data_IF_161248483255
#
_entry.id   IF_161248483255
#
_cell.length_a   1.000
_cell.length_b   1.000
_cell.length_c   1.000
_cell.angle_alpha   90.00
_cell.angle_beta   90.00
_cell.angle_gamma   90.00
#
_symmetry.space_group_name_H-M   'P 1'
#
loop_
_entity.id
_entity.type
_entity.pdbx_description
1 polymer ?
#
# COMPACT_ATOMS: atom_id res chain seq x y z
N UNK A 1 68.54 -17.05 -13.96
CA UNK A 1 67.37 -16.49 -14.57
C UNK A 1 66.31 -17.38 -13.82
N UNK A 2 65.83 -16.92 -12.48
CA UNK A 2 64.59 -17.68 -11.83
C UNK A 2 63.15 -17.26 -12.01
N UNK A 3 62.71 -17.94 -13.13
CA UNK A 3 61.02 -17.50 -13.50
C UNK A 3 60.36 -17.89 -12.24
N UNK A 4 60.14 -17.03 -11.10
CA UNK A 4 59.06 -16.44 -10.33
C UNK A 4 58.25 -16.85 -10.84
N UNK A 5 57.31 -17.65 -9.92
CA UNK A 5 55.70 -18.54 -9.92
C UNK A 5 54.90 -17.49 -10.56
N UNK A 6 53.99 -17.34 -11.68
CA UNK A 6 52.75 -16.49 -12.05
C UNK A 6 51.79 -16.34 -10.81
N UNK A 7 51.98 -15.19 -10.20
CA UNK A 7 50.98 -14.98 -9.50
C UNK A 7 49.35 -14.99 -10.22
N UNK A 8 48.65 -16.42 -9.57
CA UNK A 8 47.43 -16.74 -10.11
C UNK A 8 46.72 -15.80 -9.75
N UNK A 9 46.09 -14.81 -11.46
CA UNK A 9 45.26 -13.85 -10.93
C UNK A 9 43.87 -13.94 -10.25
N UNK A 10 43.97 -13.43 -9.15
CA UNK A 10 42.77 -13.69 -8.51
C UNK A 10 42.18 -12.05 -8.85
N UNK A 11 40.77 -12.40 -8.91
CA UNK A 11 39.93 -11.57 -8.93
C UNK A 11 40.01 -10.30 -7.90
N UNK A 12 40.48 -9.00 -7.78
CA UNK A 12 39.79 -8.12 -6.68
C UNK A 12 38.47 -8.35 -6.11
N UNK A 13 38.46 -8.26 -5.00
CA UNK A 13 36.91 -8.84 -3.98
C UNK A 13 36.13 -8.16 -4.50
N UNK A 14 36.27 -6.83 -4.78
CA UNK A 14 34.95 -5.97 -5.06
C UNK A 14 34.56 -6.15 -6.86
N UNK A 15 35.25 -7.14 -7.46
CA UNK A 15 34.81 -7.21 -8.54
C UNK A 15 33.95 -8.61 -8.31
N UNK A 16 34.96 -9.71 -7.61
CA UNK A 16 33.73 -10.82 -7.49
C UNK A 16 32.58 -10.58 -6.88
N UNK A 17 32.21 -9.37 -5.62
CA UNK A 17 31.27 -8.94 -5.19
C UNK A 17 29.92 -8.76 -6.08
N UNK A 18 30.64 -7.20 -7.30
CA UNK A 18 29.93 -7.34 -8.06
C UNK A 18 29.48 -8.65 -8.97
N UNK A 19 29.83 -9.33 -9.31
CA UNK A 19 29.57 -10.14 -10.19
C UNK A 19 28.68 -11.35 -9.54
N UNK A 20 28.97 -11.17 -8.12
CA UNK A 20 27.77 -12.44 -7.28
C UNK A 20 26.29 -11.29 -7.23
N UNK A 21 26.40 -10.36 -6.81
CA UNK A 21 25.11 -8.84 -7.17
C UNK A 21 24.41 -9.57 -8.39
N UNK A 22 25.29 -9.03 -9.53
CA UNK A 22 24.63 -9.37 -11.13
C UNK A 22 23.82 -10.71 -10.82
N UNK A 23 24.53 -11.44 -10.79
CA UNK A 23 24.14 -13.11 -10.88
C UNK A 23 22.49 -13.22 -9.90
N UNK A 24 22.79 -12.47 -8.65
CA UNK A 24 21.37 -12.63 -7.65
C UNK A 24 20.59 -12.02 -8.08
N UNK A 25 20.91 -11.06 -9.48
CA UNK A 25 19.75 -10.17 -9.84
C UNK A 25 19.17 -10.99 -11.52
N UNK A 26 19.93 -12.12 -11.49
CA UNK A 26 19.30 -12.42 -12.64
C UNK A 26 18.38 -12.70 -12.67
N UNK A 27 17.33 -13.24 -13.63
CA UNK A 27 16.01 -13.70 -14.32
C UNK A 27 16.07 -15.29 -14.01
N UNK A 28 17.57 -15.98 -14.37
CA UNK A 28 17.88 -17.44 -14.26
C UNK A 28 18.10 -17.34 -12.87
N UNK A 29 16.95 -18.58 -12.48
CA UNK A 29 16.86 -19.47 -10.77
C UNK A 29 17.78 -19.72 -10.75
N UNK A 30 18.53 -20.40 -11.51
CA UNK A 30 20.23 -21.09 -11.21
C UNK A 30 21.08 -20.56 -10.94
N UNK A 31 21.59 -19.35 -11.61
CA UNK A 31 22.75 -18.67 -11.32
C UNK A 31 22.38 -17.33 -9.90
N UNK A 32 20.72 -16.85 -9.52
CA UNK A 32 20.66 -16.24 -8.80
C UNK A 32 20.68 -17.49 -7.18
N UNK A 33 20.26 -18.78 -6.90
CA UNK A 33 20.76 -19.53 -6.41
C UNK A 33 21.92 -20.09 -5.95
N UNK A 34 22.77 -20.15 -6.91
CA UNK A 34 24.47 -20.28 -7.01
C UNK A 34 25.17 -19.19 -6.32
N UNK A 35 24.50 -17.48 -6.23
CA UNK A 35 24.66 -16.76 -5.72
C UNK A 35 24.86 -16.63 -4.48
N UNK A 36 22.95 -17.17 -3.98
CA UNK A 36 22.46 -17.21 -2.70
C UNK A 36 23.58 -18.37 -1.42
N UNK A 37 23.91 -19.25 -2.65
CA UNK A 37 24.64 -20.42 -1.81
C UNK A 37 26.47 -19.74 -1.49
N UNK A 38 27.16 -19.05 -2.93
CA UNK A 38 28.03 -18.18 -2.15
C UNK A 38 28.19 -17.46 -1.27
N UNK A 39 27.08 -16.62 -0.72
CA UNK A 39 27.15 -15.73 -0.47
C UNK A 39 27.43 -16.20 1.14
N UNK A 40 26.78 -17.37 1.26
CA UNK A 40 27.16 -18.52 2.53
C UNK A 40 28.41 -18.64 3.11
N UNK A 41 29.45 -18.45 2.29
CA UNK A 41 30.80 -18.93 2.06
C UNK A 41 31.70 -17.38 2.80
N UNK A 42 31.42 -16.43 2.44
CA UNK A 42 32.05 -15.12 2.80
C UNK A 42 31.20 -14.19 3.39
N UNK A 43 31.82 -13.77 4.20
CA UNK A 43 31.08 -12.67 5.22
C UNK A 43 31.06 -11.40 3.81
N UNK A 44 31.52 -10.79 3.83
CA UNK A 44 31.80 -9.99 2.52
C UNK A 44 30.90 -10.06 1.25
N UNK A 45 30.33 -11.20 0.75
CA UNK A 45 29.20 -11.32 0.07
C UNK A 45 28.02 -11.33 0.37
N UNK A 46 28.15 -12.53 1.63
CA UNK A 46 27.14 -12.08 2.86
C UNK A 46 26.09 -10.88 2.54
N UNK A 47 27.37 -9.79 3.13
CA UNK A 47 26.42 -8.43 3.43
C UNK A 47 26.67 -7.66 2.71
N UNK A 48 26.89 -7.99 1.66
CA UNK A 48 26.84 -7.15 0.10
C UNK A 48 25.29 -7.83 -0.32
N UNK A 49 25.11 -9.19 -0.71
CA UNK A 49 23.96 -9.47 -0.62
C UNK A 49 23.08 -8.88 -0.13
N UNK A 50 23.00 -8.96 1.45
CA UNK A 50 21.81 -8.64 2.26
C UNK A 50 21.43 -7.39 2.29
N UNK A 51 23.00 -6.06 1.89
CA UNK A 51 22.34 -4.50 1.58
C UNK A 51 21.83 -4.66 0.57
N UNK A 52 22.12 -4.80 -0.74
CA UNK A 52 22.35 -4.54 -1.90
C UNK A 52 20.98 -5.35 -2.77
N UNK A 53 20.82 -6.59 -2.24
CA UNK A 53 19.55 -7.34 -2.93
C UNK A 53 18.37 -7.87 -2.24
N UNK A 54 18.49 -7.98 -0.61
CA UNK A 54 17.46 -8.33 0.04
C UNK A 54 17.03 -7.21 1.07
N UNK A 55 17.49 -6.79 1.43
CA UNK A 55 16.95 -6.17 2.46
C UNK A 55 16.31 -4.98 2.03
N UNK A 56 16.93 -4.25 0.60
CA UNK A 56 16.53 -3.17 0.09
C UNK A 56 14.80 -3.13 0.17
N UNK A 57 14.30 -4.40 -0.51
CA UNK A 57 12.82 -5.00 -0.86
C UNK A 57 12.59 -6.15 -0.31
N UNK A 58 12.19 -6.00 1.14
CA UNK A 58 11.77 -7.46 1.78
C UNK A 58 10.27 -7.54 1.43
N UNK A 59 9.98 -9.38 1.19
CA UNK A 59 8.62 -9.93 0.70
C UNK A 59 8.33 -10.61 1.86
N UNK A 60 7.69 -10.53 2.94
CA UNK A 60 7.34 -11.38 4.22
C UNK A 60 5.94 -12.39 3.18
N UNK A 61 5.91 -13.26 3.22
CA UNK A 61 5.13 -14.44 2.89
C UNK A 61 4.68 -15.00 3.87
N UNK A 62 2.91 -14.92 4.59
CA UNK A 62 2.84 -15.62 5.59
C UNK A 62 3.55 -15.74 6.97
N UNK A 63 2.38 -15.59 8.05
CA UNK A 63 3.03 -15.54 9.33
C UNK A 63 4.55 -16.20 9.61
N UNK A 64 5.46 -17.40 9.09
CA UNK A 64 6.27 -17.71 9.34
C UNK A 64 7.25 -16.75 9.44
N UNK A 65 7.03 -16.29 8.34
CA UNK A 65 8.08 -15.77 7.87
C UNK A 65 8.03 -14.06 8.43
N UNK A 66 7.31 -13.51 8.49
CA UNK A 66 6.98 -12.30 9.56
C UNK A 66 7.80 -12.89 11.07
N UNK A 67 7.29 -13.40 11.65
CA UNK A 67 7.74 -14.28 13.23
C UNK A 67 9.75 -14.25 13.20
N UNK A 68 9.71 -15.02 11.94
CA UNK A 68 11.36 -15.46 11.95
C UNK A 68 12.57 -14.18 11.53
N UNK A 69 11.77 -13.05 10.90
CA UNK A 69 12.42 -11.83 10.70
C UNK A 69 12.68 -11.12 11.33
N UNK A 70 11.02 -11.20 12.53
CA UNK A 70 11.20 -10.07 13.34
C UNK A 70 12.20 -10.73 14.80
N UNK A 71 12.60 -12.06 14.41
CA UNK A 71 13.39 -12.44 15.51
C UNK A 71 14.74 -12.29 15.12
N UNK A 72 14.88 -12.94 14.06
CA UNK A 72 16.16 -12.76 12.99
C UNK A 72 16.65 -11.45 13.95
N UNK A 73 15.83 -10.04 13.63
CA UNK A 73 16.31 -8.30 13.69
C UNK A 73 16.57 -8.34 15.51
N UNK A 74 15.34 -8.92 15.83
CA UNK A 74 15.87 -8.62 17.53
C UNK A 74 16.73 -9.30 17.81
N UNK A 75 17.66 -10.59 17.56
CA UNK A 75 18.34 -10.78 18.15
C UNK A 75 20.14 -10.49 17.42
N UNK A 76 19.04 -9.89 16.33
CA UNK A 76 20.89 -9.14 15.52
C UNK A 76 21.71 -10.26 14.76
N UNK A 77 21.46 -11.43 14.43
CA UNK A 77 22.13 -12.90 13.67
C UNK A 77 22.71 -11.39 12.43
N UNK A 78 24.17 -11.56 12.94
CA UNK A 78 25.02 -11.67 11.73
C UNK A 78 24.89 -10.09 11.58
N UNK A 79 24.36 -9.23 12.37
CA UNK A 79 24.64 -7.66 12.29
C UNK A 79 23.67 -7.11 11.42
N UNK A 80 22.50 -8.11 11.36
CA UNK A 80 20.99 -7.67 10.67
C UNK A 80 20.43 -6.55 10.64
N UNK A 81 20.36 -6.57 12.01
CA UNK A 81 19.80 -5.28 12.66
C UNK A 81 19.73 -3.73 12.07
N UNK A 82 21.13 -3.81 12.01
CA UNK A 82 22.17 -2.38 11.93
C UNK A 82 22.11 -2.08 10.20
N UNK A 83 21.86 -3.12 9.40
CA UNK A 83 21.76 -3.14 8.30
C UNK A 83 20.06 -3.26 7.49
N UNK A 84 19.64 -3.55 8.38
CA UNK A 84 17.53 -3.08 7.61
C UNK A 84 17.41 -2.08 8.19
N UNK A 85 18.05 -1.90 9.32
CA UNK A 85 17.66 -0.60 9.69
C UNK A 85 18.58 0.60 8.33
N UNK A 86 19.12 0.60 8.14
CA UNK A 86 19.93 1.56 7.19
C UNK A 86 19.31 1.34 5.56
N UNK A 87 19.30 0.22 5.01
CA UNK A 87 18.69 -0.32 3.98
C UNK A 87 17.61 -0.65 3.71
N UNK A 88 16.71 -1.30 4.54
CA UNK A 88 15.10 -1.67 4.29
C UNK A 88 14.30 -0.16 3.74
N UNK A 89 13.35 -0.30 1.96
CA UNK A 89 13.26 0.81 2.17
C UNK A 89 11.76 0.12 1.75
N UNK A 90 11.58 -0.56 1.34
CA UNK A 90 10.44 -1.60 0.62
C UNK A 90 10.36 -2.54 1.82
N UNK A 91 8.95 -2.65 2.81
CA UNK A 91 8.44 -3.61 2.97
C UNK A 91 7.22 -4.46 2.60
N UNK A 92 6.72 -5.81 2.09
CA UNK A 92 5.48 -6.57 1.37
C UNK A 92 5.19 -7.67 2.42
N UNK A 93 4.48 -7.32 3.23
CA UNK A 93 3.59 -8.29 4.02
C UNK A 93 2.29 -8.76 3.81
N UNK A 94 1.94 -10.44 3.01
CA UNK A 94 1.23 -11.15 2.42
C UNK A 94 0.56 -12.30 3.31
N UNK A 95 -0.42 -12.83 3.18
CA UNK A 95 -0.89 -14.45 3.53
C UNK A 95 0.13 -15.23 2.90
N UNK A 96 0.19 -16.17 3.43
CA UNK A 96 0.83 -17.44 2.76
C UNK A 96 -1.02 -18.15 1.69
N UNK A 97 -0.43 -18.35 0.58
CA UNK A 97 -1.74 -18.88 -0.32
C UNK A 97 -2.44 -19.67 0.75
N UNK A 98 -3.36 -19.79 0.24
CA UNK A 98 -4.25 -20.60 0.94
C UNK A 98 -5.89 -20.97 0.13
N UNK A 99 -5.92 -22.84 0.18
CA UNK A 99 -6.86 -22.58 -0.41
C UNK A 99 -8.49 -21.66 -0.37
N UNK A 100 -9.37 -21.64 -1.22
CA UNK A 100 -10.04 -20.07 -0.64
C UNK A 100 -11.53 -21.20 -0.36
N UNK A 101 -12.26 -21.19 1.29
CA UNK A 101 -13.50 -21.01 1.24
C UNK A 101 -14.49 -19.86 0.80
N UNK A 102 -15.50 -20.05 1.02
CA UNK A 102 -16.53 -18.75 0.85
C UNK A 102 -16.38 -17.42 1.86
N UNK A 103 -16.40 -18.31 3.19
CA UNK A 103 -16.40 -17.44 4.38
C UNK A 103 -14.91 -17.37 5.19
N UNK A 104 -14.19 -17.95 4.93
CA UNK A 104 -12.51 -18.13 5.46
C UNK A 104 -11.75 -16.37 4.84
N UNK A 105 -11.50 -16.02 3.98
CA UNK A 105 -11.09 -14.65 3.72
C UNK A 105 -11.31 -14.06 4.93
N UNK A 106 -12.21 -13.32 5.21
CA UNK A 106 -12.71 -12.24 6.30
C UNK A 106 -11.78 -13.19 7.87
N UNK A 107 -11.73 -14.12 7.88
CA UNK A 107 -11.21 -14.67 9.39
C UNK A 107 -9.92 -14.94 9.37
N UNK A 108 -9.34 -15.44 7.93
CA UNK A 108 -7.83 -15.50 7.84
C UNK A 108 -7.13 -14.22 8.23
N UNK A 109 -7.73 -13.31 7.35
CA UNK A 109 -7.05 -11.77 7.37
C UNK A 109 -6.88 -11.60 8.58
N UNK A 110 -8.18 -11.53 9.92
CA UNK A 110 -8.07 -11.63 11.05
C UNK A 110 -6.95 -12.11 11.64
N UNK A 111 -7.31 -13.42 11.70
CA UNK A 111 -6.23 -14.27 12.24
C UNK A 111 -4.78 -13.86 11.74
N UNK A 112 -4.54 -13.52 10.47
CA UNK A 112 -3.37 -13.06 10.24
C UNK A 112 -2.44 -11.67 10.92
N UNK A 113 -3.47 -10.91 10.63
CA UNK A 113 -3.03 -9.70 10.90
C UNK A 113 -3.38 -9.66 12.59
N UNK A 114 -3.29 -10.52 13.67
CA UNK A 114 -3.41 -10.55 14.76
C UNK A 114 -1.90 -11.41 14.94
N UNK A 115 -1.54 -12.49 13.87
CA UNK A 115 -0.29 -13.17 14.49
C UNK A 115 0.61 -11.68 14.08
N UNK A 116 0.34 -11.44 13.45
CA UNK A 116 1.85 -10.66 12.79
C UNK A 116 1.68 -9.41 13.70
N UNK A 117 0.69 -8.58 14.59
CA UNK A 117 0.79 -7.71 15.25
C UNK A 117 1.85 -7.25 15.75
N UNK A 118 2.19 -7.76 16.31
CA UNK A 118 4.09 -7.68 17.56
C UNK A 118 5.28 -8.11 16.65
N UNK A 119 5.55 -8.79 15.74
CA UNK A 119 6.66 -9.17 14.93
C UNK A 119 6.57 -7.90 13.78
N UNK A 120 5.41 -7.61 13.44
CA UNK A 120 5.40 -6.23 12.42
C UNK A 120 6.17 -5.01 13.19
N UNK A 121 5.35 -4.83 14.45
CA UNK A 121 5.80 -3.81 15.10
C UNK A 121 7.54 -3.77 15.39
N UNK A 122 8.38 -4.95 15.69
CA UNK A 122 9.58 -4.91 16.08
C UNK A 122 10.49 -4.64 14.80
N UNK A 123 9.54 -5.26 13.37
CA UNK A 123 10.17 -5.03 12.26
C UNK A 123 10.25 -3.15 11.84
N UNK A 124 8.82 -3.35 12.24
CA UNK A 124 9.27 -1.13 11.74
C UNK A 124 9.29 -0.15 13.21
N UNK A 125 9.83 -0.82 13.75
CA UNK A 125 10.55 -0.13 14.66
C UNK A 125 12.52 0.17 14.62
N UNK A 126 12.72 -1.33 13.66
CA UNK A 126 14.21 -1.52 13.32
C UNK A 126 14.54 -0.42 12.30
N UNK A 127 13.38 -1.06 11.21
CA UNK A 127 13.36 -0.28 9.65
C UNK A 127 12.79 1.28 9.49
N UNK A 128 13.80 1.85 10.31
CA UNK A 128 13.78 3.70 10.26
C UNK A 128 13.97 3.83 9.20
N UNK A 129 13.92 3.37 8.04
CA UNK A 129 14.08 4.06 6.33
C UNK A 129 13.66 3.49 5.55
N UNK A 130 12.65 3.11 6.12
CA UNK A 130 10.92 2.43 5.31
C UNK A 130 10.25 3.47 4.79
N UNK A 131 10.21 3.53 3.43
CA UNK A 131 9.82 4.40 2.61
C UNK A 131 8.28 3.88 1.98
N UNK A 132 7.84 2.83 1.43
CA UNK A 132 6.94 1.72 1.62
C UNK A 132 6.99 0.48 1.86
N UNK A 133 5.37 0.89 2.18
CA UNK A 133 4.66 -0.31 3.22
C UNK A 133 4.17 -1.19 2.28
N UNK A 134 3.97 -1.96 2.37
CA UNK A 134 2.09 -3.18 1.62
C UNK A 134 1.84 -4.13 2.53
N UNK A 135 0.99 -3.79 3.14
CA UNK A 135 0.08 -4.73 4.12
C UNK A 135 -0.94 -5.20 3.47
N UNK A 136 -1.08 -6.96 3.70
CA UNK A 136 -2.08 -7.51 2.83
C UNK A 136 -3.04 -8.06 3.93
N UNK A 137 -3.13 -6.60 5.23
CA UNK A 137 -3.26 -6.85 6.71
C UNK A 137 -3.48 -5.20 6.95
N UNK A 138 -4.43 -5.49 8.25
CA UNK A 138 -4.97 -4.34 8.88
C UNK A 138 -3.76 -3.23 9.04
N UNK A 139 -3.10 -1.74 8.92
CA UNK A 139 -2.62 -1.21 9.40
C UNK A 139 -2.69 -0.86 10.90
N UNK A 140 -3.02 -2.31 11.66
CA UNK A 140 -3.09 -1.71 13.43
C UNK A 140 -1.93 -1.75 13.66
N UNK A 141 -0.63 -2.12 13.69
CA UNK A 141 0.92 -2.04 13.89
C UNK A 141 1.23 -1.04 13.82
N UNK A 142 0.42 0.07 12.68
CA UNK A 142 1.14 1.62 12.51
C UNK A 142 0.04 2.14 13.67
N UNK A 143 -0.97 2.17 14.64
CA UNK A 143 -1.24 2.56 15.54
C UNK A 143 -0.95 3.12 16.79
N UNK A 144 -1.28 4.48 17.06
CA UNK A 144 -0.65 4.77 17.85
C UNK A 144 -1.10 3.89 19.45
N UNK A 145 -0.11 3.74 20.24
CA UNK A 145 -0.55 3.00 21.33
C UNK A 145 0.63 3.53 22.43
N UNK A 146 -0.52 4.24 23.38
CA UNK A 146 0.13 4.84 24.57
C UNK A 146 0.56 3.49 25.63
N UNK A 147 2.07 3.83 25.88
CA UNK A 147 2.59 2.85 26.97
C UNK A 147 3.16 1.99 25.95
N UNK A 148 3.54 1.75 24.76
CA UNK A 148 4.13 0.89 24.52
C UNK A 148 5.62 1.19 24.25
N UNK A 149 6.86 0.25 24.65
CA UNK A 149 7.53 0.43 24.35
C UNK A 149 8.74 0.81 23.07
N UNK A 150 7.74 -0.17 22.06
CA UNK A 150 8.15 0.06 20.44
C UNK A 150 7.66 1.52 19.73
N UNK A 151 8.27 2.19 20.25
CA UNK A 151 7.42 3.44 19.22
C UNK A 151 7.70 3.25 17.69
N UNK A 152 6.71 3.62 17.00
CA UNK A 152 6.94 3.51 15.02
C UNK A 152 6.32 5.09 14.85
N UNK A 153 6.39 6.32 15.52
CA UNK A 153 6.56 7.33 15.14
C UNK A 153 7.29 7.63 14.17
N UNK A 154 8.28 7.43 14.35
CA UNK A 154 9.84 7.26 12.80
C UNK A 154 9.20 7.00 12.00
N UNK A 155 9.03 5.79 11.66
CA UNK A 155 8.59 4.82 10.79
C UNK A 155 7.06 5.66 10.07
N UNK A 156 6.55 6.51 10.68
CA UNK A 156 4.94 6.77 10.37
C UNK A 156 5.38 8.26 9.92
N UNK A 157 6.10 8.83 10.21
CA UNK A 157 6.91 10.08 9.55
C UNK A 157 7.48 10.07 8.31
N UNK A 158 8.52 8.46 8.29
CA UNK A 158 9.50 8.44 7.18
C UNK A 158 8.36 8.30 5.87
N UNK A 159 7.31 7.26 6.56
CA UNK A 159 6.83 6.65 4.76
C UNK A 159 6.23 7.35 4.09
N UNK A 160 6.19 7.08 2.67
CA UNK A 160 6.20 7.70 1.39
C UNK A 160 4.79 7.01 1.15
N UNK A 161 4.82 6.21 0.99
CA UNK A 161 3.87 5.17 0.38
C UNK A 161 2.95 4.34 1.38
N UNK A 162 2.05 3.74 1.48
CA UNK A 162 1.19 2.56 2.48
C UNK A 162 0.30 2.31 1.38
N UNK A 163 0.25 1.15 1.42
CA UNK A 163 -0.85 0.10 0.40
C UNK A 163 -1.55 -0.99 1.58
N UNK A 164 -2.72 -0.94 2.13
CA UNK A 164 -3.41 -1.47 3.17
C UNK A 164 -5.07 -1.67 3.41
N UNK A 165 -5.02 -3.28 3.48
CA UNK A 165 -6.15 -3.31 3.98
C UNK A 165 -6.98 -2.70 5.08
N UNK A 166 -8.40 -2.66 4.64
CA UNK A 166 -8.80 -2.10 6.02
C UNK A 166 -9.55 -2.87 6.15
N UNK A 167 -10.28 -2.89 7.71
CA UNK A 167 -11.19 -3.99 8.33
C UNK A 167 -11.57 -4.18 7.61
N UNK A 168 -11.78 -5.72 8.14
CA UNK A 168 -12.80 -6.53 6.92
C UNK A 168 -13.98 -6.94 7.83
N UNK A 169 -14.43 -6.06 8.78
CA UNK A 169 -15.60 -6.00 9.66
C UNK A 169 -16.71 -4.44 9.58
N UNK A 170 -17.44 -4.32 9.04
CA UNK A 170 -17.76 -2.85 9.18
C UNK A 170 -18.01 -2.61 10.66
N UNK A 171 -17.16 -1.22 11.36
CA UNK A 171 -17.45 -0.77 12.50
C UNK A 171 -16.60 -0.90 12.87
N UNK A 172 -14.86 -0.60 13.06
CA UNK A 172 -13.25 0.02 13.07
C UNK A 172 -13.38 0.90 11.77
N UNK A 173 -13.51 2.50 12.51
CA UNK A 173 -13.13 3.26 11.28
C UNK A 173 -11.79 3.35 11.71
N UNK A 174 -10.96 3.06 11.04
CA UNK A 174 -9.31 3.79 10.92
C UNK A 174 -9.33 4.96 11.06
N UNK A 175 -9.99 6.01 10.96
CA UNK A 175 -10.21 7.53 11.30
C UNK A 175 -9.13 7.52 12.15
N UNK A 176 -9.15 7.19 13.35
CA UNK A 176 -8.17 7.38 14.72
C UNK A 176 -6.39 6.90 14.02
N UNK A 177 -6.26 6.03 13.09
CA UNK A 177 -5.50 5.85 12.06
C UNK A 177 -4.31 7.03 11.88
N UNK A 178 -4.70 7.73 11.35
CA UNK A 178 -4.80 8.73 9.90
C UNK A 178 -4.76 10.14 10.70
N UNK A 179 -5.86 10.39 12.35
CA UNK A 179 -5.68 11.71 12.57
C UNK A 179 -4.92 12.32 13.45
N UNK A 180 -3.75 13.48 13.49
CA UNK A 180 -3.20 14.19 14.23
C UNK A 180 -4.36 14.64 15.33
N UNK A 181 -4.54 14.26 16.18
CA UNK A 181 -5.44 14.42 17.38
C UNK A 181 -5.02 14.52 18.95
N UNK A 182 -3.77 14.39 18.87
CA UNK A 182 -3.12 15.37 20.36
C UNK A 182 -2.91 16.63 20.69
N UNK A 183 -3.69 17.25 20.85
CA UNK A 183 -3.56 18.44 21.51
C UNK A 183 -2.26 18.85 21.82
N UNK A 184 -1.00 19.58 21.17
CA UNK A 184 0.00 20.14 22.04
C UNK A 184 1.24 19.10 21.31
N UNK A 185 1.11 18.06 20.90
CA UNK A 185 2.07 17.49 20.03
C UNK A 185 2.63 17.88 18.75
N UNK A 186 3.32 18.74 17.92
CA UNK A 186 3.56 19.35 16.91
C UNK A 186 3.91 18.89 15.50
N UNK A 187 3.88 17.15 15.71
CA UNK A 187 4.08 16.47 14.52
C UNK A 187 2.97 15.58 14.01
N UNK A 188 2.08 16.48 13.13
CA UNK A 188 1.35 15.44 12.42
C UNK A 188 1.88 14.01 11.84
N UNK A 189 1.64 12.95 12.44
CA UNK A 189 1.79 11.23 12.07
C UNK A 189 1.63 11.80 10.41
N UNK A 190 2.50 11.08 9.67
CA UNK A 190 2.26 10.76 8.36
C UNK A 190 2.80 12.48 7.58
N UNK A 191 3.96 12.92 7.74
CA UNK A 191 4.19 14.21 7.40
C UNK A 191 4.52 13.82 6.04
N UNK A 192 5.32 13.08 5.14
CA UNK A 192 6.00 12.30 4.05
C UNK A 192 4.65 11.50 3.21
N UNK A 193 3.55 11.49 3.87
CA UNK A 193 3.10 10.20 2.93
C UNK A 193 2.33 11.08 1.92
N UNK A 194 3.24 10.84 0.51
CA UNK A 194 2.37 10.80 -0.67
C UNK A 194 1.62 9.63 -1.56
N UNK A 195 1.84 8.46 -1.18
CA UNK A 195 0.92 7.70 -2.14
C UNK A 195 0.08 7.13 -0.44
N UNK A 196 -1.31 6.74 -0.84
CA UNK A 196 -1.74 5.97 0.05
C UNK A 196 -2.98 5.35 -1.03
N UNK A 197 -3.49 4.07 -0.62
CA UNK A 197 -3.98 3.11 -1.48
C UNK A 197 -4.90 2.02 -0.27
N UNK A 198 -6.06 2.00 -0.48
CA UNK A 198 -7.31 1.56 0.73
C UNK A 198 -7.81 0.56 -0.03
N UNK A 199 -8.13 -0.77 0.79
CA UNK A 199 -8.61 -1.68 0.34
C UNK A 199 -9.56 -2.27 1.30
N UNK A 200 -11.26 -2.06 0.42
CA UNK A 200 -12.27 -2.87 0.76
C UNK A 200 -11.96 -3.91 0.21
N UNK A 201 -13.50 -5.02 0.67
CA UNK A 201 -14.66 -4.94 0.66
C UNK A 201 -15.32 -4.39 1.87
N UNK A 202 -15.10 -3.81 2.91
CA UNK A 202 -15.68 -3.41 4.23
C UNK A 202 -15.26 -2.28 4.42
N UNK A 203 -14.08 -1.17 3.78
CA UNK A 203 -13.58 -0.04 4.19
C UNK A 203 -14.84 0.57 4.11
N UNK A 204 -15.13 1.06 4.64
CA UNK A 204 -15.88 2.23 5.39
C UNK A 204 -15.45 3.62 5.05
N UNK A 205 -15.52 4.39 3.89
CA UNK A 205 -15.30 5.50 3.91
C UNK A 205 -16.65 6.22 4.65
N UNK A 206 -16.57 7.09 5.43
CA UNK A 206 -17.04 8.15 6.06
C UNK A 206 -16.63 9.43 5.69
N UNK A 207 -17.55 10.89 6.30
CA UNK A 207 -17.12 11.90 5.92
C UNK A 207 -16.22 12.36 7.43
N UNK A 208 -16.34 11.39 8.18
CA UNK A 208 -14.81 11.59 9.69
C UNK A 208 -13.54 10.95 9.19
N UNK A 209 -13.33 9.86 8.15
CA UNK A 209 -12.46 9.18 7.31
C UNK A 209 -11.74 10.35 6.52
N UNK A 210 -13.04 10.84 5.74
CA UNK A 210 -12.75 11.62 4.53
C UNK A 210 -11.47 13.00 4.97
N UNK A 211 -12.22 13.69 5.82
CA UNK A 211 -11.52 14.59 6.69
C UNK A 211 -10.44 13.91 7.56
N UNK A 212 -10.19 13.06 7.97
CA UNK A 212 -8.46 12.72 8.48
C UNK A 212 -7.63 12.67 7.28
N UNK A 213 -8.00 12.27 6.71
CA UNK A 213 -7.45 11.98 4.82
C UNK A 213 -7.30 13.41 4.25
N UNK A 214 -8.19 13.75 4.47
CA UNK A 214 -8.00 15.43 3.74
C UNK A 214 -7.14 16.49 4.93
N UNK A 215 -6.31 16.03 5.89
CA UNK A 215 -5.55 16.06 6.82
C UNK A 215 -3.73 15.93 6.59
N UNK A 216 -4.27 14.82 5.71
CA UNK A 216 -2.68 14.37 5.49
C UNK A 216 -2.14 15.77 4.35
N UNK A 217 -0.71 16.02 4.99
CA UNK A 217 0.08 17.10 4.52
C UNK A 217 0.67 17.14 3.03
N UNK A 218 1.20 15.93 2.52
CA UNK A 218 1.70 15.68 1.29
C UNK A 218 0.77 14.75 0.52
N UNK A 219 -0.25 14.33 1.13
CA UNK A 219 -1.20 12.92 0.01
C UNK A 219 -1.38 13.57 -1.27
N UNK A 220 -0.39 13.42 -2.44
CA UNK A 220 -0.84 13.81 -3.59
C UNK A 220 -1.97 12.89 -4.27
N UNK A 221 -1.32 10.97 -4.03
CA UNK A 221 -2.10 10.05 -4.36
C UNK A 221 -2.73 9.41 -3.73
N UNK A 222 -4.38 9.03 -3.66
CA UNK A 222 -4.90 8.25 -3.20
C UNK A 222 -5.78 7.48 -3.81
N UNK A 223 -5.77 5.95 -3.38
CA UNK A 223 -6.69 4.88 -4.26
C UNK A 223 -7.18 4.52 -3.49
N UNK A 224 -8.41 4.21 -3.34
CA UNK A 224 -9.97 3.59 -2.76
C UNK A 224 -10.40 2.30 -3.48
N UNK A 225 -10.24 1.43 -3.46
CA UNK A 225 -10.13 0.21 -3.86
C UNK A 225 -11.68 -0.70 -2.92
N UNK A 226 -12.19 -0.90 -3.95
CA UNK A 226 -13.67 -1.17 -2.97
C UNK A 226 -14.05 -0.74 -2.11
N UNK A 227 -14.55 0.85 -2.09
CA UNK A 227 -15.32 1.28 -0.76
C UNK A 227 -16.58 0.87 -0.63
N UNK A 228 -16.80 0.89 0.24
CA UNK A 228 -18.25 1.24 1.00
C UNK A 228 -18.30 2.89 1.80
N UNK A 229 -18.31 3.94 0.66
CA UNK A 229 -18.84 5.56 1.00
C UNK A 229 -20.09 5.80 1.32
N UNK A 230 -20.46 6.58 2.30
CA UNK A 230 -21.36 6.67 2.88
C UNK A 230 -21.55 7.78 4.00
N UNK A 231 -22.49 8.63 3.91
CA UNK A 231 -22.64 9.79 4.63
C UNK A 231 -22.74 9.74 5.84
N UNK A 232 -22.92 10.59 6.84
CA UNK A 232 -23.23 10.69 8.50
C UNK A 232 -24.00 10.36 9.17
N UNK A 233 -25.59 9.77 8.62
CA UNK A 233 -26.36 8.81 8.78
C UNK A 233 -26.07 7.55 8.29
N UNK A 234 -25.04 6.77 7.43
CA UNK A 234 -24.24 5.66 7.17
C UNK A 234 -25.48 4.98 6.02
N UNK A 235 -25.75 5.71 4.99
CA UNK A 235 -26.63 5.74 3.75
C UNK A 235 -25.32 6.02 2.70
N UNK A 236 -25.47 4.94 1.98
CA UNK A 236 -24.86 5.15 0.31
C UNK A 236 -25.07 6.27 -0.70
N UNK A 237 -24.53 7.27 0.30
CA UNK A 237 -24.06 8.56 -0.96
C UNK A 237 -22.73 9.09 -0.40
N UNK A 238 -22.09 8.32 -1.50
CA UNK A 238 -21.05 8.90 -1.58
C UNK A 238 -20.33 10.55 -1.79
N UNK A 239 -21.22 11.68 -2.11
CA UNK A 239 -21.32 12.70 -2.09
C UNK A 239 -20.21 13.63 -1.16
N UNK A 240 -20.94 13.90 -0.02
CA UNK A 240 -20.52 13.92 1.42
C UNK A 240 -19.18 13.96 1.26
N UNK A 241 -18.98 12.29 1.36
CA UNK A 241 -17.71 12.02 2.38
C UNK A 241 -16.60 12.66 0.90
N UNK A 242 -16.86 12.39 -0.09
CA UNK A 242 -15.98 12.65 -1.34
C UNK A 242 -15.35 14.01 -1.21
N UNK A 243 -16.88 14.89 -1.19
CA UNK A 243 -16.43 16.65 -1.06
C UNK A 243 -15.73 17.03 -0.55
N UNK A 244 -16.08 16.59 1.08
CA UNK A 244 -15.41 16.94 2.14
C UNK A 244 -13.54 16.37 2.13
N UNK A 245 -13.37 15.09 1.64
CA UNK A 245 -11.79 15.01 0.98
C UNK A 245 -11.45 16.09 -0.03
N UNK A 246 -12.07 16.34 -1.04
CA UNK A 246 -11.70 17.45 -2.09
C UNK A 246 -11.55 18.75 -1.78
N UNK A 247 -12.63 18.96 -0.10
CA UNK A 247 -12.39 20.09 0.30
C UNK A 247 -10.94 20.57 1.03
N UNK A 248 -11.11 19.48 1.95
CA UNK A 248 -9.70 19.94 3.11
C UNK A 248 -8.67 19.03 2.48
N UNK A 249 -8.08 18.31 1.45
CA UNK A 249 -7.07 17.71 1.09
C UNK A 249 -6.39 18.79 0.29
N UNK A 250 -5.11 19.74 0.49
CA UNK A 250 -4.76 20.93 -0.06
C UNK A 250 -3.58 19.97 -1.12
N UNK A 251 -3.08 18.88 -0.93
CA UNK A 251 -1.80 18.47 -1.41
C UNK A 251 -2.58 17.78 -2.47
N UNK A 252 -3.51 17.30 -2.56
CA UNK A 252 -4.39 15.73 -3.63
C UNK A 252 -4.09 16.48 -5.13
N UNK A 253 -3.44 15.43 -5.59
CA UNK A 253 -3.86 15.57 -7.29
C UNK A 253 -4.05 14.52 -8.18
N UNK A 254 -4.04 13.34 -7.40
CA UNK A 254 -4.56 12.06 -8.03
C UNK A 254 -6.18 11.62 -6.90
N UNK A 255 -6.87 11.06 -6.95
CA UNK A 255 -7.92 10.38 -6.46
C UNK A 255 -8.17 9.37 -7.89
N UNK A 256 -7.92 7.82 -7.23
CA UNK A 256 -8.38 6.51 -8.13
C UNK A 256 -9.30 5.81 -7.37
N UNK A 257 -10.04 5.49 -8.08
CA UNK A 257 -11.29 4.74 -7.45
C UNK A 257 -11.57 3.48 -8.02
N UNK A 258 -11.25 2.38 -7.70
CA UNK A 258 -11.43 1.17 -8.07
C UNK A 258 -12.99 0.05 -7.65
N UNK A 259 -13.61 0.01 -8.78
CA UNK A 259 -14.80 -0.42 -8.31
C UNK A 259 -15.34 -1.48 -9.28
N UNK A 260 -16.53 -2.35 -8.98
CA UNK A 260 -17.17 -3.04 -10.11
C UNK A 260 -18.24 -2.84 -10.37
N UNK A 261 -18.78 -3.60 -11.62
CA UNK A 261 -20.29 -3.70 -11.78
C UNK A 261 -21.07 -4.19 -11.22
N UNK A 262 -20.88 -5.60 -10.49
CA UNK A 262 -21.82 -6.03 -9.93
C UNK A 262 -22.93 -5.70 -8.67
N UNK A 263 -24.26 -5.53 -9.03
CA UNK A 263 -25.23 -4.87 -8.67
C UNK A 263 -25.44 -4.79 -7.16
N UNK A 264 -25.16 -6.13 -6.45
CA UNK A 264 -25.63 -6.75 -4.72
C UNK A 264 -24.25 -6.71 -4.32
N UNK A 265 -23.34 -5.87 -4.25
CA UNK A 265 -21.61 -6.44 -3.73
C UNK A 265 -21.69 -4.77 -3.12
N UNK A 266 -20.70 -4.56 -2.40
CA UNK A 266 -20.36 -3.18 -1.33
C UNK A 266 -18.90 -3.28 -3.19
N UNK A 267 -18.71 -2.18 -2.79
CA UNK A 267 -17.63 -1.54 -4.28
C UNK A 267 -18.60 -1.43 -5.43
N UNK A 268 -19.73 -1.78 -5.65
CA UNK A 268 -20.57 -1.25 -7.40
C UNK A 268 -20.38 0.01 -7.30
N UNK A 269 -19.66 0.52 -8.48
CA UNK A 269 -19.54 1.79 -9.60
C UNK A 269 -21.07 2.43 -9.37
N UNK A 270 -22.03 1.98 -10.26
CA UNK A 270 -23.21 2.79 -9.79
C UNK A 270 -23.89 3.83 -8.97
N UNK A 271 -23.14 3.11 -7.22
CA UNK A 271 -23.41 4.38 -6.16
C UNK A 271 -22.31 5.47 -6.19
N UNK A 272 -21.59 5.39 -6.60
CA UNK A 272 -20.59 6.61 -6.74
C UNK A 272 -20.58 7.50 -7.57
N UNK A 273 -21.48 6.85 -9.27
CA UNK A 273 -20.86 7.28 -9.91
C UNK A 273 -21.66 8.93 -10.52
N UNK A 274 -22.67 8.74 -9.84
CA UNK A 274 -23.85 10.04 -9.84
C UNK A 274 -22.89 11.22 -9.32
N UNK A 275 -22.63 11.35 -8.06
CA UNK A 275 -21.74 11.71 -6.50
C UNK A 275 -20.56 12.09 -7.35
N UNK A 276 -19.88 11.45 -8.04
CA UNK A 276 -18.43 11.78 -9.36
C UNK A 276 -18.71 13.11 -9.83
N UNK A 277 -19.97 12.69 -10.65
CA UNK A 277 -19.77 13.70 -11.54
C UNK A 277 -20.03 15.69 -10.87
N UNK A 278 -20.43 15.29 -9.86
CA UNK A 278 -20.94 16.62 -8.74
C UNK A 278 -19.90 17.03 -7.89
N UNK A 279 -18.91 16.36 -8.44
CA UNK A 279 -18.24 17.08 -7.20
C UNK A 279 -16.96 18.16 -7.83
N UNK A 280 -16.87 19.37 -6.34
CA UNK A 280 -15.82 20.16 -7.08
C UNK A 280 -14.68 20.46 -5.93
N UNK A 281 -14.01 21.12 -6.93
CA UNK A 281 -12.84 21.56 -5.60
C UNK A 281 -12.80 22.74 -5.49
N UNK A 282 -12.62 22.94 -4.16
CA UNK A 282 -12.00 24.95 -3.93
C UNK A 282 -11.36 25.53 -4.93
N UNK A 283 -11.63 27.23 -4.99
CA UNK A 283 -10.95 27.85 -5.66
C UNK A 283 -9.22 28.49 -5.08
N UNK A 284 -8.17 28.00 -5.96
CA UNK A 284 -6.62 28.27 -5.57
C UNK A 284 -6.03 27.25 -4.51
N UNK A 285 -7.12 25.79 -4.84
CA UNK A 285 -6.29 24.21 -4.61
C UNK A 285 -5.89 23.60 -6.01
N UNK A 286 -5.20 22.70 -5.81
CA UNK A 286 -4.46 22.21 -6.91
C UNK A 286 -5.18 21.57 -7.89
N UNK A 287 -5.44 21.01 -9.00
CA UNK A 287 -6.26 20.27 -10.06
C UNK A 287 -6.04 18.78 -9.32
N UNK A 288 -7.76 18.75 -9.60
CA UNK A 288 -7.01 17.28 -8.88
C UNK A 288 -8.16 16.17 -10.28
N UNK A 289 -7.17 14.96 -10.26
CA UNK A 289 -7.55 14.31 -11.53
C UNK A 289 -8.38 13.29 -10.70
N UNK A 290 -9.44 12.60 -11.37
CA UNK A 290 -10.47 11.52 -10.93
C UNK A 290 -10.05 10.04 -11.38
N UNK A 291 -9.93 9.23 -11.55
CA UNK A 291 -9.72 7.81 -12.40
C UNK A 291 -10.61 6.94 -11.72
N UNK A 292 -11.25 6.49 -12.22
CA UNK A 292 -12.89 5.31 -12.16
C UNK A 292 -12.02 4.23 -12.53
N UNK A 293 -11.57 2.94 -12.18
CA UNK A 293 -11.79 1.88 -12.83
C UNK A 293 -12.95 0.97 -12.67
N UNK A 294 -14.22 0.53 -13.53
CA UNK A 294 -14.86 -0.17 -13.08
C UNK A 294 -14.22 -1.75 -13.63
N UNK A 295 -14.02 -2.90 -13.01
CA UNK A 295 -13.29 -4.24 -13.21
C UNK A 295 -14.69 -4.89 -13.29
N UNK A 296 -14.44 -5.84 -13.86
CA UNK A 296 -15.17 -6.69 -13.88
C UNK A 296 -14.48 -8.57 -14.10
N UNK A 297 -15.06 -9.24 -13.62
CA UNK A 297 -14.42 -10.54 -14.09
C UNK A 297 -14.69 -11.28 -15.58
N UNK A 298 -13.30 -11.76 -16.18
CA UNK A 298 -13.91 -12.73 -17.13
C UNK A 298 -14.18 -14.26 -16.71
N UNK A 299 -15.37 -14.70 -17.26
CA UNK A 299 -16.07 -15.79 -16.70
C UNK A 299 -15.72 -16.78 -17.38
N UNK A 300 -14.85 -17.68 -16.66
CA UNK A 300 -14.41 -18.85 -17.50
C UNK A 300 -14.91 -20.07 -17.80
N UNK A 301 -16.19 -19.91 -17.38
CA UNK A 301 -17.42 -21.31 -17.05
C UNK A 301 -18.32 -20.85 -16.47
N UNK A 302 -19.54 -21.39 -17.19
CA UNK A 302 -21.12 -20.89 -16.68
C UNK A 302 -21.39 -20.60 -15.41
N UNK A 303 -22.31 -19.43 -14.95
CA UNK A 303 -23.15 -18.70 -14.12
C UNK A 303 -22.22 -19.80 -12.80
N UNK A 304 -22.09 -20.13 -11.91
CA UNK A 304 -21.83 -21.08 -10.77
C UNK A 304 -22.35 -19.50 -9.54
N UNK A 305 -23.29 -19.94 -8.90
CA UNK A 305 -23.47 -18.68 -7.75
C UNK A 305 -22.18 -18.61 -6.55
N UNK A 306 -21.54 -19.79 -6.27
CA UNK A 306 -20.50 -20.14 -5.13
C UNK A 306 -19.40 -19.31 -6.21
N UNK A 307 -19.03 -18.96 -7.27
CA UNK A 307 -18.21 -18.47 -7.55
C UNK A 307 -18.27 -17.07 -7.62
N UNK A 308 -19.64 -16.63 -7.01
CA UNK A 308 -19.76 -14.71 -7.10
C UNK A 308 -18.57 -14.23 -6.50
N UNK A 309 -17.27 -13.38 -7.67
CA UNK A 309 -16.42 -12.77 -7.05
C UNK A 309 -16.59 -12.11 -5.77
N UNK A 310 -16.25 -12.60 -4.83
CA UNK A 310 -16.34 -11.69 -3.66
C UNK A 310 -15.29 -10.88 -3.61
N UNK A 311 -15.79 -9.29 -3.25
CA UNK A 311 -15.31 -8.30 -3.55
C UNK A 311 -13.75 -8.53 -3.21
N UNK A 312 -13.07 -9.18 -2.41
CA UNK A 312 -11.58 -9.38 -2.09
C UNK A 312 -11.12 -9.60 -3.18
N UNK A 313 -11.77 -10.07 -4.57
CA UNK A 313 -10.42 -10.69 -5.94
C UNK A 313 -10.09 -9.27 -6.24
N UNK A 314 -11.11 -8.26 -5.99
CA UNK A 314 -10.46 -6.80 -6.89
C UNK A 314 -9.34 -6.30 -6.10
N UNK A 315 -9.54 -6.17 -4.86
CA UNK A 315 -8.83 -6.17 -3.53
C UNK A 315 -7.03 -6.77 -4.00
N UNK A 316 -7.16 -7.91 -4.35
CA UNK A 316 -6.25 -9.02 -4.82
C UNK A 316 -6.00 -8.34 -5.63
N UNK A 317 -6.50 -8.46 -6.58
CA UNK A 317 -5.68 -7.93 -8.21
C UNK A 317 -4.92 -6.41 -7.91
N UNK A 318 -5.64 -5.26 -7.15
CA UNK A 318 -5.11 -4.38 -6.44
C UNK A 318 -3.47 -4.36 -5.87
N UNK A 319 -3.56 -5.33 -5.19
CA UNK A 319 -2.80 -5.72 -4.40
C UNK A 319 -1.49 -5.97 -4.97
N UNK A 320 -1.86 -7.14 -6.38
CA UNK A 320 -1.05 -7.95 -7.34
C UNK A 320 -0.23 -6.59 -7.65
N UNK A 321 -1.01 -5.80 -8.36
CA UNK A 321 -0.45 -4.43 -9.09
C UNK A 321 0.44 -3.88 -8.18
N UNK A 322 0.00 -3.87 -7.21
CA UNK A 322 1.25 -3.25 -5.87
C UNK A 322 2.32 -3.03 -5.90
N UNK A 323 2.22 -4.38 -5.48
CA UNK A 323 3.62 -5.15 -5.38
C UNK A 323 4.51 -5.40 -6.90
N UNK A 324 3.76 -4.88 -7.74
CA UNK A 324 4.62 -4.89 -8.99
C UNK A 324 4.59 -3.31 -9.37
N UNK A 325 4.05 -2.33 -8.35
CA UNK A 325 4.34 -1.08 -8.64
C UNK A 325 3.60 -0.29 -10.06
N UNK A 326 2.54 -1.23 -10.77
CA UNK A 326 2.05 -1.05 -11.64
C UNK A 326 0.28 -0.08 -11.02
N UNK A 327 -0.20 -0.21 -9.88
CA UNK A 327 -1.63 -0.03 -8.83
C UNK A 327 -1.35 1.11 -9.91
N UNK A 328 -1.56 2.28 -10.22
CA UNK A 328 -1.58 3.72 -10.67
C UNK A 328 -1.64 3.68 -12.36
N UNK A 329 -1.54 2.82 -12.92
CA UNK A 329 -0.99 3.16 -14.31
C UNK A 329 -2.45 2.30 -14.79
N UNK A 330 -3.08 2.35 -15.10
CA UNK A 330 -4.29 1.83 -16.15
C UNK A 330 -4.20 1.93 -17.59
N UNK A 331 -4.34 1.37 -18.64
CA UNK A 331 -4.20 1.70 -19.90
C UNK A 331 -5.70 1.98 -20.20
N UNK A 332 -5.43 3.50 -20.67
CA UNK A 332 -7.04 4.37 -20.92
C UNK A 332 -7.15 3.67 -22.11
N UNK A 333 -8.36 2.96 -22.88
CA UNK A 333 -8.72 2.55 -24.05
C UNK A 333 -10.05 2.76 -24.44
N UNK A 334 -10.68 2.91 -25.60
CA UNK A 334 -12.46 2.90 -25.54
C UNK A 334 -12.53 0.81 -25.55
N UNK A 335 -11.77 0.10 -25.68
CA UNK A 335 -11.91 -1.36 -25.49
C UNK A 335 -11.45 -1.62 -24.08
N UNK A 336 -12.44 -2.75 -23.79
CA UNK A 336 -12.11 -3.01 -22.69
C UNK A 336 -10.57 -3.85 -21.60
N UNK A 337 -9.58 -3.02 -21.05
CA UNK A 337 -8.46 -3.91 -20.81
C UNK A 337 -8.55 -5.38 -20.12
N UNK A 338 -7.35 -6.17 -20.16
CA UNK A 338 -7.85 -7.04 -19.53
C UNK A 338 -6.19 -7.66 -18.60
N UNK A 339 -6.35 -7.70 -17.67
CA UNK A 339 -4.94 -8.19 -16.36
C UNK A 339 -5.49 -9.58 -16.06
N UNK A 340 -5.15 -10.53 -16.57
CA UNK A 340 -5.50 -12.14 -16.17
C UNK A 340 -6.86 -12.40 -15.97
N UNK A 341 -7.50 -12.69 -14.78
CA UNK A 341 -8.92 -12.65 -15.12
C UNK A 341 -9.86 -11.73 -14.86
N UNK A 342 -9.21 -10.49 -14.92
CA UNK A 342 -9.82 -8.79 -14.52
C UNK A 342 -9.98 -8.38 -15.88
N UNK A 343 -11.51 -8.07 -16.59
CA UNK A 343 -11.25 -6.86 -17.44
C UNK A 343 -11.25 -5.52 -16.68
N UNK A 344 -11.13 -4.23 -17.41
CA UNK A 344 -11.93 -3.57 -16.72
C UNK A 344 -11.59 -2.14 -17.73
N UNK A 345 -12.31 -0.83 -17.63
CA UNK A 345 -12.54 0.13 -17.64
C UNK A 345 -12.24 1.42 -17.69
N UNK A 346 -11.51 2.28 -17.92
CA UNK A 346 -10.84 3.25 -17.26
C UNK A 346 -11.59 4.56 -17.99
N UNK A 347 -12.30 5.93 -16.74
CA UNK A 347 -12.91 6.72 -17.06
C UNK A 347 -11.89 7.95 -15.91
N UNK A 348 -11.64 8.55 -16.66
CA UNK A 348 -10.70 10.07 -16.28
C UNK A 348 -11.06 11.25 -16.56
N UNK A 349 -11.07 12.09 -15.52
CA UNK A 349 -11.92 13.40 -15.74
C UNK A 349 -10.70 14.70 -14.64
N UNK A 350 -10.82 15.77 -15.01
CA UNK A 350 -10.11 16.69 -14.19
C UNK A 350 -11.53 17.42 -13.21
N UNK A 351 -11.37 17.35 -11.96
CA UNK A 351 -12.37 17.61 -11.05
C UNK A 351 -12.57 19.28 -11.64
N UNK A 352 -14.07 19.80 -11.38
CA UNK A 352 -14.46 21.27 -12.15
C UNK A 352 -13.94 22.31 -10.60
N UNK A 353 -12.96 23.35 -10.70
CA UNK A 353 -13.14 24.34 -10.06
C UNK A 353 -13.99 25.18 -9.69
N UNK A 354 -14.54 25.66 -8.41
CA UNK A 354 -15.72 26.05 -7.91
C UNK A 354 -15.52 27.59 -8.02
N UNK A 355 -16.58 28.56 -8.61
CA UNK A 355 -16.18 29.75 -8.79
C UNK A 355 -15.90 30.35 -7.54
N UNK A 356 -15.27 31.30 -7.13
CA UNK A 356 -14.86 31.95 -6.57
C UNK A 356 -16.05 32.72 -6.01
N UNK A 357 -16.23 32.51 -4.97
CA UNK A 357 -18.19 33.21 -4.40
C UNK A 357 -17.84 35.00 -5.17
N UNK A 358 -18.80 35.55 -5.75
CA UNK A 358 -18.07 37.23 -5.94
C UNK A 358 -18.77 37.45 -4.86
N UNK A 359 -17.43 37.74 -3.65
CA UNK A 359 -17.79 39.10 -2.64
C UNK A 359 -19.00 40.20 -3.66
N UNK A 360 -20.27 40.19 -3.05
CA UNK A 360 -20.92 40.93 -3.34
C UNK A 360 -20.67 42.04 -2.36
N UNK A 361 -20.10 42.85 -2.94
CA UNK A 361 -19.56 44.32 -2.11
C UNK A 361 -20.70 45.08 -2.49
N UNK A 362 -21.73 44.80 -1.28
CA UNK A 362 -22.99 45.66 -1.12
C UNK A 362 -22.19 46.80 -0.70
N UNK A 363 -21.62 47.93 -1.32
CA UNK A 363 -21.17 48.90 -1.13
C UNK A 363 -22.95 49.78 -0.96
N UNK A 364 -23.12 50.11 0.36
CA UNK A 364 -24.50 50.93 0.68
C UNK A 364 -23.87 52.18 0.37
N UNK A 365 -24.14 52.85 -0.88
CA UNK A 365 -24.47 54.15 -1.22
C UNK A 365 -25.21 55.28 0.14
#
# INVERSE_FOLDING_TARGET
MGHGPARTGTLPLDITVQIAIIAAWSDNEHERTVAYRLARTCRAWCRALFTVVLLPRVVLRGEKHVHQFAYVLSENRWGLRELAARCTRHVTVAPARHARALFDPAVHTRRFTAAIYEPLRTILHICTHLSSLCLHAEPKALALQRGNVLSVDGVRAALQEVVCLQSPWAGDTNDTLWFSSIPGLAAAPWRRLTHLQLHGPRFRMTPRTAASLASLPALSHLALITPHVVDAAGHRNAHDALQILLDGASSLEQLLLVGHDELHWVGAVRHWRAALAQLERPAGAPPVTITLVTAARLESSAWDPVSRAHASLYSEWMLARAQQGTHWAFLDSDAPCTDGAIAYNVETWLVPTRPAAQRTAAVAA
#
